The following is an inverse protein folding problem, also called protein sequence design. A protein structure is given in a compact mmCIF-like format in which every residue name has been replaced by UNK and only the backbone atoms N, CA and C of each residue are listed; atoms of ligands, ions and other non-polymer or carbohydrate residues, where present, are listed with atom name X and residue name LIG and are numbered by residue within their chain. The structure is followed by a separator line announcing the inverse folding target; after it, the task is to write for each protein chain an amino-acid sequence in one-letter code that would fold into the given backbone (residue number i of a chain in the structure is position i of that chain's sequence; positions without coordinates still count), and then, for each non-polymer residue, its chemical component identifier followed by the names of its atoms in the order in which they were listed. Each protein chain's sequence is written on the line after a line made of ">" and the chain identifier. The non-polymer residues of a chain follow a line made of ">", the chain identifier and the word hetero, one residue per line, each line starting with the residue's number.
data_IF_535901058022
#
_entry.id   IF_535901058022
#
_cell.length_a   1.000
_cell.length_b   1.000
_cell.length_c   1.000
_cell.angle_alpha   90.00
_cell.angle_beta   90.00
_cell.angle_gamma   90.00
#
_symmetry.space_group_name_H-M   'P 1'
#
loop_
_entity.id
_entity.type
_entity.pdbx_description
1 polymer ?
#
# COMPACT_ATOMS: atom_id res chain seq x y z
N UNK A 1 9.74 22.37 18.26
CA UNK A 1 9.09 22.25 19.57
C UNK A 1 9.51 21.50 20.78
N UNK A 2 9.76 21.98 21.60
CA UNK A 2 10.21 21.10 22.79
C UNK A 2 8.84 20.47 23.52
N UNK A 3 8.94 18.75 24.20
CA UNK A 3 8.24 18.68 25.27
C UNK A 3 9.05 18.03 26.33
N UNK A 4 8.30 18.60 27.46
CA UNK A 4 8.51 18.21 28.71
C UNK A 4 8.23 16.72 29.02
N UNK A 5 8.84 16.62 29.84
CA UNK A 5 8.63 14.25 30.19
C UNK A 5 7.13 14.14 30.25
N UNK A 6 6.15 15.69 30.89
CA UNK A 6 5.02 15.60 31.39
C UNK A 6 4.36 15.31 29.79
N UNK A 7 4.82 16.31 29.16
CA UNK A 7 4.26 16.94 27.62
C UNK A 7 3.62 15.27 27.09
N UNK A 8 5.00 14.79 27.48
CA UNK A 8 5.19 13.25 26.45
C UNK A 8 4.65 11.78 27.33
N UNK A 9 4.65 12.43 28.80
CA UNK A 9 3.31 10.90 29.74
C UNK A 9 1.79 11.23 28.76
N UNK A 10 1.43 12.29 28.94
CA UNK A 10 -0.07 13.12 28.52
C UNK A 10 -0.68 12.64 27.02
N UNK A 11 0.68 12.91 26.05
CA UNK A 11 0.11 12.57 24.50
C UNK A 11 0.39 11.35 24.41
N UNK A 12 1.10 10.25 25.60
CA UNK A 12 1.63 8.79 25.22
C UNK A 12 0.64 8.01 26.36
N UNK A 13 -0.10 8.57 27.17
CA UNK A 13 -1.09 7.67 28.35
C UNK A 13 0.06 6.89 29.00
N UNK A 14 1.62 6.92 29.10
CA UNK A 14 2.53 6.21 29.48
C UNK A 14 2.60 6.78 30.87
N UNK A 15 3.43 5.33 31.62
CA UNK A 15 3.90 5.90 33.01
C UNK A 15 5.46 5.76 33.29
N UNK A 16 6.04 6.83 33.51
CA UNK A 16 7.26 6.90 34.19
C UNK A 16 8.00 5.59 34.80
N UNK A 17 9.00 5.13 34.79
CA UNK A 17 9.49 4.49 35.53
C UNK A 17 10.84 5.36 36.05
N UNK A 18 10.64 5.14 37.64
CA UNK A 18 11.72 5.65 38.17
C UNK A 18 11.50 7.04 38.79
N UNK A 19 12.63 8.48 39.00
CA UNK A 19 12.29 9.22 39.32
C UNK A 19 12.50 10.41 37.95
N UNK A 20 11.16 11.39 37.85
CA UNK A 20 11.21 12.64 36.86
C UNK A 20 12.71 13.60 36.62
N UNK A 21 13.23 12.78 35.61
CA UNK A 21 14.44 14.01 35.65
C UNK A 21 13.83 15.26 34.19
N UNK A 22 14.46 16.07 35.09
CA UNK A 22 14.28 17.34 34.05
C UNK A 22 14.98 17.36 32.57
N UNK A 23 14.10 16.56 31.32
CA UNK A 23 14.43 16.57 30.17
C UNK A 23 13.86 17.25 29.29
N UNK A 24 14.24 18.01 28.42
CA UNK A 24 13.52 18.25 27.33
C UNK A 24 14.05 17.80 26.47
N UNK A 25 12.27 17.28 25.28
CA UNK A 25 12.40 16.54 24.02
C UNK A 25 12.41 16.96 23.18
N UNK A 26 13.34 17.13 22.33
CA UNK A 26 13.41 17.74 21.50
C UNK A 26 12.96 17.89 19.93
N UNK A 27 13.16 15.75 19.84
CA UNK A 27 13.01 15.28 18.28
C UNK A 27 12.47 13.60 18.73
N UNK A 28 12.67 13.19 17.60
CA UNK A 28 12.36 11.38 17.46
C UNK A 28 13.26 10.97 16.84
N UNK A 29 13.85 9.76 17.14
CA UNK A 29 15.22 9.11 16.28
C UNK A 29 14.78 7.35 16.81
N UNK A 30 15.40 6.88 15.91
CA UNK A 30 15.67 5.36 16.28
C UNK A 30 16.35 5.22 17.48
N UNK A 31 16.39 4.08 17.92
CA UNK A 31 17.25 3.52 19.47
C UNK A 31 18.64 3.50 18.86
N UNK A 32 19.36 3.67 17.77
CA UNK A 32 20.65 3.35 17.40
C UNK A 32 21.31 4.88 17.18
N UNK A 33 20.62 5.51 16.13
CA UNK A 33 20.63 7.30 15.70
C UNK A 33 20.62 7.99 16.56
N UNK A 34 19.56 7.89 18.03
CA UNK A 34 18.97 9.04 18.63
C UNK A 34 20.39 9.28 19.71
N UNK A 35 19.77 10.58 20.02
CA UNK A 35 21.37 11.75 20.62
C UNK A 35 20.56 11.97 22.06
N UNK A 36 21.40 12.95 22.61
CA UNK A 36 20.22 13.70 23.61
C UNK A 36 19.37 14.62 23.08
N UNK A 37 18.07 14.94 23.63
CA UNK A 37 16.83 15.49 23.52
C UNK A 37 15.91 14.72 22.72
N UNK A 38 16.37 13.64 22.29
CA UNK A 38 15.56 12.38 21.48
C UNK A 38 14.78 11.55 22.37
N UNK A 39 13.69 11.16 21.58
CA UNK A 39 13.22 9.77 22.40
C UNK A 39 12.67 9.05 21.20
N UNK A 40 13.07 7.98 21.69
CA UNK A 40 12.70 6.59 20.98
C UNK A 40 11.97 5.98 21.27
N UNK A 41 11.87 4.16 20.66
CA UNK A 41 11.07 3.27 21.17
C UNK A 41 11.29 1.93 21.40
N UNK A 42 10.76 1.32 21.84
CA UNK A 42 11.32 -0.35 21.57
C UNK A 42 9.95 -1.31 21.41
N UNK A 43 10.01 -0.91 20.16
CA UNK A 43 8.90 -2.22 19.84
C UNK A 43 9.10 -3.29 19.40
N UNK A 44 10.27 -3.87 19.08
CA UNK A 44 10.42 -5.43 18.71
C UNK A 44 11.82 -5.67 19.06
N UNK A 45 11.64 -7.13 20.07
CA UNK A 45 12.79 -7.40 20.75
C UNK A 45 13.72 -7.38 19.71
N UNK A 46 13.96 -7.53 18.49
CA UNK A 46 15.02 -7.91 17.41
C UNK A 46 16.32 -6.25 17.31
N UNK A 47 15.35 -5.27 18.15
CA UNK A 47 16.28 -4.11 18.40
C UNK A 47 16.94 -3.70 19.84
N UNK A 48 16.68 -5.26 20.67
CA UNK A 48 17.29 -4.75 22.02
C UNK A 48 18.35 -4.52 22.08
N UNK A 49 19.76 -4.81 21.32
CA UNK A 49 21.01 -3.88 21.77
C UNK A 49 21.35 -2.89 21.12
N UNK A 50 20.32 -2.45 20.23
CA UNK A 50 20.11 -0.87 19.99
C UNK A 50 19.64 -0.08 21.04
N UNK A 51 18.48 -0.60 21.93
CA UNK A 51 18.22 -0.24 23.25
C UNK A 51 18.97 -0.66 24.20
N UNK A 52 20.10 -1.20 24.60
CA UNK A 52 21.13 -1.35 25.19
C UNK A 52 22.16 -0.26 25.28
N UNK A 53 22.18 0.52 23.92
CA UNK A 53 23.24 0.88 24.08
C UNK A 53 22.45 2.31 23.22
N UNK A 54 21.12 2.63 23.50
CA UNK A 54 21.02 4.35 23.04
C UNK A 54 21.29 5.46 23.84
N UNK A 55 21.74 6.80 23.07
CA UNK A 55 21.90 7.80 23.28
C UNK A 55 20.89 8.27 23.44
N UNK A 56 19.26 8.53 23.87
CA UNK A 56 18.05 8.39 23.56
C UNK A 56 18.22 9.03 24.87
N UNK A 57 17.28 10.58 25.21
CA UNK A 57 16.62 11.47 26.24
C UNK A 57 15.63 10.30 26.97
N UNK A 58 14.81 9.90 26.39
CA UNK A 58 13.82 9.00 26.92
C UNK A 58 13.44 8.00 25.85
N UNK A 59 12.84 6.83 25.89
CA UNK A 59 12.65 5.79 25.55
C UNK A 59 11.10 4.99 26.02
N UNK A 60 10.17 5.13 25.50
CA UNK A 60 8.87 4.29 25.07
C UNK A 60 9.00 2.80 25.28
N UNK A 61 8.87 1.98 26.10
CA UNK A 61 9.13 0.74 26.51
C UNK A 61 7.48 -0.17 26.72
N UNK A 62 7.41 -1.59 26.70
CA UNK A 62 6.46 -2.31 26.77
C UNK A 62 6.80 -2.09 28.48
N UNK A 63 5.44 -2.99 28.99
CA UNK A 63 5.40 -3.72 30.01
C UNK A 63 6.45 -4.70 30.48
N UNK A 64 6.87 -4.86 31.86
CA UNK A 64 7.85 -5.85 31.86
C UNK A 64 9.03 -6.24 31.47
N UNK A 65 10.05 -5.08 31.03
CA UNK A 65 11.57 -5.64 30.44
C UNK A 65 12.41 -6.46 31.88
N UNK A 66 13.38 -7.04 31.22
CA UNK A 66 14.02 -7.62 32.08
C UNK A 66 15.40 -6.86 32.70
N UNK A 67 16.00 -6.08 31.94
CA UNK A 67 17.05 -4.71 31.93
C UNK A 67 16.42 -3.55 31.61
N UNK A 68 16.73 -2.34 32.20
CA UNK A 68 16.72 -0.91 31.97
C UNK A 68 18.00 -0.61 32.17
N UNK A 69 19.34 -0.22 30.53
CA UNK A 69 20.16 0.21 31.01
C UNK A 69 20.12 1.56 31.64
N UNK A 70 21.43 2.15 31.76
CA UNK A 70 21.57 3.74 32.73
C UNK A 70 21.56 4.78 31.59
N UNK A 71 21.14 6.07 32.02
CA UNK A 71 20.78 7.27 30.87
C UNK A 71 19.58 7.41 30.60
N UNK A 72 18.50 6.91 29.87
CA UNK A 72 17.10 7.36 29.19
C UNK A 72 16.11 7.51 30.28
N UNK A 73 14.95 8.42 30.32
CA UNK A 73 14.39 7.90 31.19
C UNK A 73 13.59 7.18 30.36
N UNK A 74 12.39 6.13 31.50
CA UNK A 74 12.01 5.38 30.40
C UNK A 74 10.65 5.21 30.75
N UNK A 75 9.50 5.40 29.50
CA UNK A 75 8.34 5.42 29.80
C UNK A 75 7.13 4.02 29.68
N UNK A 76 6.62 3.44 30.00
CA UNK A 76 5.75 2.23 29.99
C UNK A 76 4.72 2.35 29.56
N UNK A 77 4.30 1.89 28.43
CA UNK A 77 3.31 2.25 27.91
C UNK A 77 2.66 0.75 27.07
N UNK A 78 1.67 0.58 26.91
CA UNK A 78 1.03 -1.28 26.24
C UNK A 78 1.60 -0.93 24.71
N UNK A 79 1.95 -0.39 24.29
CA UNK A 79 1.64 -0.22 23.09
C UNK A 79 3.00 0.99 22.14
N UNK A 80 4.28 0.48 22.40
CA UNK A 80 5.23 1.77 22.01
C UNK A 80 5.20 2.13 20.54
N UNK A 81 5.00 1.47 19.95
CA UNK A 81 5.17 2.03 18.13
C UNK A 81 3.66 3.07 18.07
N UNK A 82 2.39 2.35 18.82
CA UNK A 82 1.59 3.55 18.64
C UNK A 82 1.87 4.96 19.42
N UNK A 83 2.37 4.63 20.76
CA UNK A 83 2.42 5.71 21.72
C UNK A 83 3.32 6.64 20.85
N UNK A 84 4.59 6.02 20.34
CA UNK A 84 5.57 6.71 19.31
C UNK A 84 5.14 7.51 18.36
N UNK A 85 4.32 6.65 17.33
CA UNK A 85 3.60 7.66 16.12
C UNK A 85 3.00 8.81 17.01
N UNK A 86 1.97 8.72 17.87
CA UNK A 86 0.84 10.10 18.36
C UNK A 86 2.38 11.34 18.17
N UNK A 87 3.59 11.11 19.20
CA UNK A 87 4.69 11.91 19.13
C UNK A 87 5.33 12.46 18.10
N UNK A 88 5.29 11.23 16.83
CA UNK A 88 5.71 12.03 15.65
C UNK A 88 4.71 12.58 14.63
N UNK A 89 3.94 12.52 15.38
CA UNK A 89 2.18 13.67 14.70
C UNK A 89 2.37 14.98 15.42
N UNK A 90 2.81 14.88 16.76
CA UNK A 90 2.87 16.28 17.49
C UNK A 90 4.06 17.09 16.82
N UNK A 91 5.48 16.39 16.52
CA UNK A 91 6.47 17.13 15.41
C UNK A 91 6.34 16.93 14.34
N UNK A 92 5.84 16.59 13.71
CA UNK A 92 5.29 16.65 12.79
C UNK A 92 4.27 18.38 11.91
N UNK A 93 3.11 17.99 13.06
CA UNK A 93 2.09 19.66 13.11
C UNK A 93 2.90 20.88 12.96
N UNK A 94 4.22 21.18 13.83
CA UNK A 94 4.91 21.86 13.39
C UNK A 94 5.74 22.10 11.96
N UNK A 95 6.04 21.23 11.51
CA UNK A 95 6.33 21.17 10.21
C UNK A 95 5.28 21.04 9.10
N UNK A 96 4.24 20.67 9.04
CA UNK A 96 3.37 20.60 8.04
C UNK A 96 2.16 21.61 8.72
N UNK A 97 2.37 22.69 9.29
CA UNK A 97 0.98 23.19 9.23
C UNK A 97 0.30 23.55 8.35
N UNK A 98 -1.26 23.35 8.66
CA UNK A 98 -2.10 23.96 7.66
C UNK A 98 -2.32 24.95 7.92
N UNK A 99 -1.89 25.83 6.36
CA UNK A 99 -2.45 27.11 6.52
C UNK A 99 -3.34 27.31 5.19
N UNK A 100 -4.78 28.13 5.92
CA UNK A 100 -5.73 28.18 4.34
C UNK A 100 -5.14 29.73 3.75
N UNK A 101 -5.85 29.28 2.87
CA UNK A 101 -5.13 30.13 1.44
C UNK A 101 -5.05 29.90 0.34
N UNK A 102 -5.33 30.75 -0.77
CA UNK A 102 -5.25 30.45 -2.34
C UNK A 102 -3.64 31.48 -2.26
N UNK A 103 -2.38 30.74 -2.71
CA UNK A 103 -0.92 31.36 -3.20
C UNK A 103 -1.39 31.90 -4.80
N UNK A 104 -1.11 33.09 -4.84
CA UNK A 104 -1.17 34.30 -5.36
C UNK A 104 -0.74 33.56 -7.38
N UNK A 105 -0.11 32.64 -7.30
CA UNK A 105 0.55 31.73 -8.58
C UNK A 105 -0.28 30.89 -9.04
N UNK A 106 -1.83 30.25 -8.19
CA UNK A 106 -2.58 29.18 -8.38
C UNK A 106 -3.66 29.79 -9.42
N UNK A 107 -3.99 29.45 -10.44
CA UNK A 107 -5.04 29.56 -11.17
C UNK A 107 -6.07 28.38 -10.99
N UNK A 108 -6.99 29.39 -10.34
CA UNK A 108 -8.69 28.61 -10.20
C UNK A 108 -9.61 29.52 -10.43
N UNK A 109 -10.22 28.34 -11.56
CA UNK A 109 -11.66 29.04 -12.16
C UNK A 109 -12.73 29.09 -11.04
N UNK A 110 -13.04 30.84 -12.00
CA UNK A 110 -14.14 31.28 -11.24
C UNK A 110 -15.39 30.18 -10.61
N UNK A 111 -15.82 29.35 -11.29
CA UNK A 111 -16.85 28.19 -11.17
C UNK A 111 -16.46 27.17 -10.25
N UNK A 112 -15.26 27.02 -9.37
CA UNK A 112 -14.48 26.32 -8.83
C UNK A 112 -15.67 26.70 -7.46
N UNK A 113 -16.06 25.73 -6.43
CA UNK A 113 -16.44 25.62 -5.27
C UNK A 113 -16.13 25.36 -3.84
N UNK A 114 -15.02 26.21 -3.37
CA UNK A 114 -14.39 26.35 -2.17
C UNK A 114 -14.37 27.38 -1.28
N UNK A 115 -14.53 26.82 -0.05
CA UNK A 115 -13.77 28.17 0.71
C UNK A 115 -12.47 28.73 1.11
N UNK A 116 -12.03 29.84 0.39
CA UNK A 116 -10.79 29.98 0.89
C UNK A 116 -9.98 30.19 2.28
N UNK A 117 -10.71 30.41 3.14
CA UNK A 117 -10.54 30.63 5.03
C UNK A 117 -10.19 29.06 5.16
N UNK A 118 -10.57 28.48 4.55
CA UNK A 118 -10.63 27.02 4.86
C UNK A 118 -9.77 25.79 4.25
N UNK A 119 -9.75 25.98 3.37
CA UNK A 119 -8.84 25.70 2.29
C UNK A 119 -7.16 25.63 2.06
N UNK A 120 -6.56 24.81 1.75
CA UNK A 120 -4.85 25.62 0.91
C UNK A 120 -4.82 25.03 -0.45
N UNK A 121 -4.48 25.83 -0.97
CA UNK A 121 -4.19 25.88 -2.86
C UNK A 121 -2.75 26.49 -2.67
N UNK A 122 -1.91 25.58 -3.05
CA UNK A 122 -0.62 25.96 -3.30
C UNK A 122 -0.03 26.56 -4.32
N UNK A 123 1.55 26.43 -4.59
CA UNK A 123 1.92 27.71 -5.77
C UNK A 123 1.55 26.68 -6.70
N UNK A 124 1.51 27.07 -7.95
CA UNK A 124 1.03 26.80 -9.46
C UNK A 124 0.16 25.69 -9.20
N UNK A 125 -0.46 25.70 -8.42
CA UNK A 125 -1.81 24.29 -8.62
C UNK A 125 -2.78 25.08 -9.48
N UNK A 126 -3.42 24.16 -10.27
CA UNK A 126 -3.71 24.36 -11.42
C UNK A 126 -5.86 23.79 -11.00
N UNK A 127 -6.67 24.62 -10.73
CA UNK A 127 -8.20 24.37 -10.41
C UNK A 127 -8.78 25.06 -11.46
N UNK A 128 -9.54 23.76 -12.13
CA UNK A 128 -10.48 23.45 -13.19
C UNK A 128 -12.00 24.00 -13.11
N UNK A 129 -12.39 24.39 -13.82
CA UNK A 129 -14.39 24.36 -13.94
C UNK A 129 -14.64 23.59 -13.08
N UNK A 130 -15.82 24.34 -12.38
CA UNK A 130 -17.05 22.94 -11.96
C UNK A 130 -16.33 22.45 -10.55
N UNK A 131 -14.71 22.38 -10.31
CA UNK A 131 -14.31 21.54 -9.13
C UNK A 131 -14.88 21.86 -8.21
N UNK A 132 -15.40 21.38 -6.69
CA UNK A 132 -15.65 21.35 -5.56
C UNK A 132 -14.55 20.30 -4.47
N UNK A 133 -14.19 21.65 -3.42
CA UNK A 133 -13.28 21.03 -2.54
C UNK A 133 -14.01 21.11 -1.18
N UNK A 134 -13.67 20.57 -0.47
CA UNK A 134 -14.20 20.52 1.02
C UNK A 134 -13.29 21.06 1.78
N UNK A 135 -13.94 21.66 3.37
CA UNK A 135 -12.97 22.25 4.00
C UNK A 135 -11.90 21.51 4.63
N UNK A 136 -10.62 22.24 5.01
CA UNK A 136 -9.62 21.73 5.94
C UNK A 136 -8.78 20.64 4.73
N UNK A 137 -9.05 20.88 3.46
CA UNK A 137 -8.71 20.23 2.60
C UNK A 137 -6.79 20.93 1.68
N UNK A 138 -5.94 20.13 2.03
CA UNK A 138 -4.80 20.28 1.51
C UNK A 138 -4.20 20.42 0.13
N UNK A 139 -3.88 21.20 -1.08
CA UNK A 139 -3.64 20.93 -2.53
C UNK A 139 -2.49 21.46 -2.69
N UNK A 140 -1.46 20.37 -2.14
CA UNK A 140 0.11 21.28 -2.70
C UNK A 140 0.09 21.78 -4.12
N UNK A 141 2.01 21.46 -3.98
CA UNK A 141 2.07 23.08 -5.18
C UNK A 141 1.97 21.89 -6.24
N UNK A 142 1.92 22.80 -7.50
CA UNK A 142 1.84 22.38 -9.25
C UNK A 142 0.68 21.07 -9.15
N UNK A 143 -0.04 21.09 -8.58
CA UNK A 143 -1.12 19.96 -8.84
C UNK A 143 -2.30 20.44 -9.47
N UNK A 144 -2.83 19.51 -10.30
CA UNK A 144 -3.24 19.67 -11.81
C UNK A 144 -5.27 19.36 -10.83
N UNK A 145 -6.31 19.64 -11.06
CA UNK A 145 -7.38 19.44 -10.29
C UNK A 145 -8.63 19.49 -11.96
N UNK A 146 -8.66 18.21 -12.62
CA UNK A 146 -9.29 18.88 -13.87
C UNK A 146 -10.80 18.76 -13.50
N UNK A 147 -11.67 19.31 -14.85
CA UNK A 147 -13.26 20.18 -14.57
C UNK A 147 -14.21 18.97 -13.73
N UNK A 148 -14.64 19.57 -13.32
CA UNK A 148 -16.19 18.77 -12.27
C UNK A 148 -15.46 17.61 -11.50
N UNK A 149 -14.37 17.65 -10.72
CA UNK A 149 -13.94 16.91 -10.03
C UNK A 149 -14.35 17.42 -8.50
N UNK A 150 -14.78 16.39 -7.75
CA UNK A 150 -15.25 16.38 -6.57
C UNK A 150 -14.47 15.82 -5.40
N UNK A 151 -13.90 17.01 -4.28
CA UNK A 151 -12.74 16.50 -3.63
C UNK A 151 -13.29 16.59 -2.23
N UNK A 152 -13.35 15.57 -1.24
CA UNK A 152 -14.24 16.17 0.64
C UNK A 152 -13.38 16.53 1.34
N UNK A 153 -13.65 16.82 2.45
CA UNK A 153 -12.99 17.31 3.65
C UNK A 153 -11.91 16.68 3.81
N UNK A 154 -10.83 17.40 4.34
CA UNK A 154 -9.66 16.82 5.49
C UNK A 154 -8.54 16.58 4.18
N UNK A 155 -9.04 16.79 3.10
CA UNK A 155 -7.91 15.68 2.44
C UNK A 155 -6.76 16.29 2.31
N UNK A 156 -5.73 15.70 2.02
CA UNK A 156 -4.38 16.37 1.72
C UNK A 156 -3.36 15.52 0.08
N UNK A 157 -3.59 16.94 -0.87
CA UNK A 157 -2.50 16.47 -1.79
C UNK A 157 -1.55 16.72 -1.77
N UNK A 158 0.07 15.99 -1.90
CA UNK A 158 1.13 16.29 -2.08
C UNK A 158 1.62 16.81 -3.55
N UNK A 159 2.47 17.79 -3.40
CA UNK A 159 3.40 18.32 -5.38
C UNK A 159 3.07 17.57 -5.94
N UNK A 160 2.91 17.84 -7.34
CA UNK A 160 2.15 17.42 -8.69
C UNK A 160 1.25 15.96 -8.68
N UNK A 161 0.25 16.04 -7.95
CA UNK A 161 -1.05 15.16 -8.10
C UNK A 161 -1.60 15.72 -9.27
N UNK A 162 -2.18 14.66 -9.97
CA UNK A 162 -2.79 15.17 -11.03
C UNK A 162 -4.15 14.06 -10.76
N UNK A 163 -5.40 14.93 -10.68
CA UNK A 163 -6.93 14.41 -10.89
C UNK A 163 -7.79 14.65 -11.76
N UNK A 164 -7.74 13.67 -12.98
CA UNK A 164 -8.72 14.17 -14.05
C UNK A 164 -9.92 14.21 -14.08
N UNK A 165 -10.53 14.87 -15.24
CA UNK A 165 -12.06 15.44 -14.89
C UNK A 165 -13.17 14.10 -14.29
N UNK A 166 -13.93 14.47 -13.59
CA UNK A 166 -15.38 13.71 -13.02
C UNK A 166 -14.54 13.14 -11.79
N UNK A 167 -13.62 12.86 -11.37
CA UNK A 167 -13.74 11.89 -10.55
C UNK A 167 -13.95 12.64 -9.32
N UNK A 168 -13.66 11.54 -8.11
CA UNK A 168 -14.25 11.42 -7.07
C UNK A 168 -13.70 10.99 -5.77
N UNK A 169 -13.40 11.93 -4.93
CA UNK A 169 -12.29 11.84 -4.03
C UNK A 169 -13.24 12.17 -2.61
N UNK A 170 -13.39 11.12 -1.65
CA UNK A 170 -13.84 10.97 -0.26
C UNK A 170 -13.19 12.13 0.87
N UNK A 171 -13.40 11.74 2.09
CA UNK A 171 -12.78 12.65 2.98
C UNK A 171 -11.58 12.42 3.16
N UNK A 172 -10.55 12.66 3.72
CA UNK A 172 -9.23 12.61 4.52
C UNK A 172 -8.61 11.39 3.67
N UNK A 173 -8.72 11.61 1.94
CA UNK A 173 -7.82 10.86 1.38
C UNK A 173 -6.40 11.63 1.21
N UNK A 174 -5.60 10.98 1.41
CA UNK A 174 -4.08 11.20 1.22
C UNK A 174 -3.61 10.73 -0.18
N UNK A 175 -3.13 11.55 -1.31
CA UNK A 175 -2.03 11.68 -2.40
C UNK A 175 -0.83 11.81 -2.48
N UNK A 176 0.02 11.34 -1.99
CA UNK A 176 1.28 11.40 -2.48
C UNK A 176 2.14 11.93 -3.92
N UNK A 177 3.43 12.38 -3.78
CA UNK A 177 3.56 13.22 -4.67
C UNK A 177 3.64 12.58 -6.14
N UNK A 178 3.34 13.43 -7.40
CA UNK A 178 3.49 12.58 -8.89
C UNK A 178 2.22 11.38 -9.01
N UNK A 179 1.05 11.24 -8.56
CA UNK A 179 -0.12 10.08 -8.70
C UNK A 179 -0.63 10.79 -9.63
N UNK A 180 -1.53 10.30 -10.16
CA UNK A 180 -2.05 10.54 -11.23
C UNK A 180 -3.75 9.89 -11.22
N UNK A 181 -4.64 10.16 -11.20
CA UNK A 181 -6.03 9.85 -10.92
C UNK A 181 -6.79 10.03 -11.96
N UNK A 182 -6.97 8.99 -12.30
CA UNK A 182 -8.11 9.21 -13.47
C UNK A 182 -7.76 9.07 -14.87
N UNK A 183 -6.41 8.72 -15.30
CA UNK A 183 -5.86 8.64 -16.50
C UNK A 183 -6.64 7.88 -17.35
N UNK A 184 -6.61 7.60 -18.97
CA UNK A 184 -7.18 6.93 -19.60
C UNK A 184 -6.62 5.22 -19.39
N UNK A 185 -7.82 4.67 -19.66
CA UNK A 185 -7.46 3.01 -19.25
C UNK A 185 -6.98 2.56 -20.38
N UNK A 186 -6.03 1.57 -20.31
CA UNK A 186 -5.18 0.77 -21.69
C UNK A 186 -6.33 0.19 -22.55
N UNK A 187 -6.76 1.11 -23.45
CA UNK A 187 -8.10 -0.12 -24.32
C UNK A 187 -7.82 0.64 -25.76
N UNK A 188 -7.32 -0.61 -26.59
CA UNK A 188 -7.05 -0.66 -27.83
C UNK A 188 -7.49 -1.63 -28.61
N UNK A 189 -8.13 -1.25 -29.97
CA UNK A 189 -8.38 -2.47 -30.99
C UNK A 189 -7.77 -2.39 -32.16
N UNK A 190 -6.89 -3.47 -32.26
CA UNK A 190 -6.24 -3.69 -33.68
C UNK A 190 -7.52 -4.01 -34.72
N UNK A 191 -7.52 -2.63 -35.72
CA UNK A 191 -8.24 -3.21 -37.11
C UNK A 191 -7.55 -3.61 -38.20
N UNK A 192 -8.73 -4.91 -38.32
CA UNK A 192 -8.09 -5.62 -39.16
C UNK A 192 -7.88 -5.20 -40.67
N UNK A 193 -8.51 -4.01 -41.14
CA UNK A 193 -7.92 -3.46 -42.47
C UNK A 193 -6.77 -2.77 -42.23
N UNK A 194 -6.27 -2.11 -41.51
CA UNK A 194 -5.04 -1.54 -41.80
C UNK A 194 -4.03 -2.28 -41.17
N UNK A 195 -4.32 -2.62 -39.98
CA UNK A 195 -3.38 -3.35 -38.95
C UNK A 195 -2.66 -2.35 -37.97
N UNK A 196 -3.57 -1.67 -37.79
CA UNK A 196 -2.73 -0.59 -36.96
C UNK A 196 -4.19 -0.63 -35.46
N UNK A 197 -3.47 -0.15 -34.49
CA UNK A 197 -4.55 -0.37 -33.23
C UNK A 197 -5.37 1.16 -33.50
N UNK A 198 -6.84 0.76 -33.18
CA UNK A 198 -7.45 2.51 -32.94
C UNK A 198 -7.67 2.39 -31.27
N UNK A 199 -7.30 3.70 -30.79
CA UNK A 199 -7.91 4.13 -29.72
C UNK A 199 -9.39 3.84 -29.15
N UNK A 200 -9.66 3.16 -28.07
CA UNK A 200 -10.89 3.33 -27.25
C UNK A 200 -11.25 4.45 -26.15
N UNK A 201 -12.27 5.24 -26.71
CA UNK A 201 -12.61 5.72 -25.18
C UNK A 201 -12.73 5.29 -24.33
N UNK A 202 -11.95 6.22 -23.20
CA UNK A 202 -12.52 5.82 -21.96
C UNK A 202 -13.45 7.41 -21.35
N UNK A 203 -14.75 7.31 -20.54
CA UNK A 203 -15.31 7.90 -20.47
C UNK A 203 -15.95 8.10 -18.72
N UNK A 204 -15.26 6.69 -18.53
CA UNK A 204 -15.68 6.47 -16.74
C UNK A 204 -14.82 7.35 -15.96
N UNK A 205 -14.84 6.90 -14.79
CA UNK A 205 -14.15 7.65 -13.70
C UNK A 205 -13.60 6.98 -12.59
N UNK A 206 -12.50 7.80 -11.52
CA UNK A 206 -12.10 7.13 -10.73
C UNK A 206 -12.98 7.78 -9.24
N UNK A 207 -13.03 6.91 -8.39
CA UNK A 207 -13.69 7.13 -7.11
C UNK A 207 -12.74 6.63 -5.66
N UNK A 208 -11.93 7.51 -5.25
CA UNK A 208 -11.71 6.87 -4.06
C UNK A 208 -12.29 6.86 -2.84
N UNK A 209 -12.87 6.29 -2.54
CA UNK A 209 -13.46 6.45 -0.94
C UNK A 209 -12.68 6.93 0.59
N UNK A 210 -13.58 7.32 1.46
CA UNK A 210 -12.78 7.81 2.54
C UNK A 210 -11.63 7.25 3.20
N UNK A 211 -10.37 7.93 3.77
CA UNK A 211 -9.20 7.34 4.44
C UNK A 211 -8.40 6.04 3.40
N UNK A 212 -8.52 6.51 2.32
CA UNK A 212 -7.44 6.32 0.94
C UNK A 212 -6.11 7.18 1.26
N UNK A 213 -5.09 6.18 1.38
CA UNK A 213 -4.03 6.50 0.56
C UNK A 213 -3.21 6.31 -0.30
N UNK A 214 -3.17 7.07 -0.88
CA UNK A 214 -2.41 7.13 -2.13
C UNK A 214 -0.61 7.07 -2.68
N UNK A 215 0.05 6.14 -2.70
CA UNK A 215 1.56 6.33 -2.93
C UNK A 215 2.09 6.98 -4.48
N UNK A 216 3.24 7.61 -3.94
CA UNK A 216 3.97 8.41 -4.76
C UNK A 216 4.00 7.77 -6.43
N UNK A 217 3.96 8.22 -7.24
CA UNK A 217 3.70 8.31 -8.75
C UNK A 217 2.82 6.73 -9.33
N UNK A 218 1.51 6.64 -8.27
CA UNK A 218 1.22 5.36 -8.36
C UNK A 218 0.23 6.05 -9.62
N UNK A 219 -0.50 5.26 -10.57
CA UNK A 219 -1.54 5.53 -11.50
C UNK A 219 -2.71 4.76 -11.69
N UNK A 220 -3.97 5.55 -11.05
CA UNK A 220 -5.19 4.67 -11.21
C UNK A 220 -5.84 4.90 -12.61
N UNK A 221 -6.22 3.95 -13.60
CA UNK A 221 -7.21 4.45 -14.52
C UNK A 221 -7.88 4.42 -14.28
N UNK A 222 -8.97 5.74 -15.53
CA UNK A 222 -10.38 5.84 -15.28
C UNK A 222 -11.19 4.38 -15.89
N UNK A 223 -12.21 3.82 -15.81
CA UNK A 223 -12.87 2.85 -16.45
C UNK A 223 -13.73 3.65 -17.64
N UNK A 224 -13.49 2.45 -18.57
CA UNK A 224 -14.04 2.86 -20.01
C UNK A 224 -15.23 2.90 -19.48
N UNK A 225 -16.64 2.45 -18.72
CA UNK A 225 -17.74 3.30 -18.47
C UNK A 225 -17.93 2.65 -17.18
N UNK A 226 -18.54 3.62 -16.41
CA UNK A 226 -19.04 3.51 -14.83
C UNK A 226 -17.79 4.18 -13.85
N UNK A 227 -17.00 3.33 -13.74
CA UNK A 227 -16.14 3.11 -12.02
C UNK A 227 -15.22 2.70 -12.43
N UNK A 228 -13.92 2.77 -11.64
CA UNK A 228 -12.56 2.13 -11.22
C UNK A 228 -12.92 2.81 -9.78
N UNK A 229 -12.70 1.40 -8.18
CA UNK A 229 -13.16 2.19 -7.09
C UNK A 229 -12.28 1.75 -6.35
N UNK A 230 -11.67 2.75 -5.54
CA UNK A 230 -11.04 2.18 -4.12
C UNK A 230 -11.64 2.54 -2.73
N UNK A 231 -11.88 1.52 -2.15
CA UNK A 231 -12.78 1.61 -1.44
C UNK A 231 -12.07 2.05 -0.14
N UNK A 232 -12.86 1.81 0.91
CA UNK A 232 -12.66 3.46 1.79
C UNK A 232 -11.73 2.42 3.61
N UNK A 233 -10.67 3.10 3.57
CA UNK A 233 -9.89 2.47 4.24
C UNK A 233 -8.04 1.57 3.56
N UNK A 234 -8.48 2.37 2.27
CA UNK A 234 -7.10 0.85 1.45
C UNK A 234 -6.57 2.17 1.27
N UNK A 235 -4.68 1.63 1.53
CA UNK A 235 -3.47 1.79 1.25
C UNK A 235 -3.26 1.14 0.56
N UNK A 236 -2.83 2.19 -0.92
CA UNK A 236 -1.80 1.69 -2.32
C UNK A 236 -0.73 2.23 -2.00
N UNK A 237 0.52 1.40 -2.30
CA UNK A 237 1.87 2.14 -1.54
C UNK A 237 2.33 2.95 -3.20
N UNK A 238 4.03 3.15 -3.20
CA UNK A 238 4.10 3.74 -4.61
C UNK A 238 4.50 3.02 -5.34
N UNK A 239 4.02 3.09 -6.84
CA UNK A 239 4.79 2.86 -8.21
C UNK A 239 3.32 1.99 -8.44
N UNK A 240 2.52 1.86 -7.97
CA UNK A 240 1.04 0.74 -7.82
C UNK A 240 0.47 1.37 -9.50
N UNK A 241 0.46 0.26 -10.18
CA UNK A 241 -0.94 0.89 -11.30
C UNK A 241 -2.21 0.04 -10.91
N UNK A 242 -3.49 0.64 -11.17
CA UNK A 242 -4.72 -0.01 -11.03
C UNK A 242 -5.39 0.64 -12.39
N UNK A 243 -5.41 -0.80 -12.94
CA UNK A 243 -6.09 -0.71 -14.66
C UNK A 243 -7.67 -0.57 -14.33
N UNK A 244 -7.99 0.04 -15.57
CA UNK A 244 -9.64 0.25 -15.72
C UNK A 244 -10.40 -0.31 -15.40
N UNK A 245 -11.30 0.19 -15.17
CA UNK A 245 -12.73 -0.92 -14.11
C UNK A 245 -12.19 -1.65 -12.86
N UNK A 246 -11.38 -1.78 -12.28
CA UNK A 246 -11.30 -2.62 -11.22
C UNK A 246 -11.76 -1.84 -9.96
N UNK A 247 -11.98 -2.72 -9.08
CA UNK A 247 -12.47 -2.45 -7.95
C UNK A 247 -11.82 -3.42 -6.59
N UNK A 248 -11.31 -2.56 -6.08
CA UNK A 248 -10.62 -2.36 -4.41
C UNK A 248 -11.78 -2.52 -3.51
N UNK A 249 -11.66 -3.61 -2.40
CA UNK A 249 -12.29 -3.65 -1.28
C UNK A 249 -11.98 -2.46 -0.49
N UNK A 250 -12.57 -2.29 0.80
CA UNK A 250 -11.98 -2.03 1.69
C UNK A 250 -11.01 -2.17 2.86
N UNK A 251 -10.03 -1.61 3.23
CA UNK A 251 -8.59 -1.89 4.13
C UNK A 251 -7.64 -2.74 3.43
N UNK A 252 -8.01 -2.61 2.08
CA UNK A 252 -7.32 -3.42 1.59
C UNK A 252 -5.60 -2.81 1.33
N UNK A 253 -4.46 -3.65 1.64
CA UNK A 253 -3.17 -2.70 1.34
C UNK A 253 -2.68 -3.51 -0.22
N UNK A 254 -2.13 -2.42 -0.64
CA UNK A 254 -1.48 -3.08 -1.97
C UNK A 254 0.25 -2.49 -1.78
N UNK A 255 1.09 -3.19 -1.73
CA UNK A 255 2.31 -2.50 -1.77
C UNK A 255 3.15 -2.41 -2.94
N UNK A 256 4.33 -1.48 -3.12
CA UNK A 256 5.12 -0.80 -4.10
C UNK A 256 5.36 -2.51 -5.52
N UNK A 257 4.96 -1.56 -6.45
CA UNK A 257 5.13 -2.31 -7.83
C UNK A 257 4.39 -2.79 -7.79
N UNK A 258 3.17 -3.24 -7.78
CA UNK A 258 2.34 -4.17 -8.06
C UNK A 258 0.98 -3.94 -8.94
N UNK A 259 0.66 -4.32 -9.72
CA UNK A 259 -0.15 -3.73 -10.75
C UNK A 259 -1.98 -4.88 -10.86
N UNK A 260 -2.46 -4.37 -11.16
CA UNK A 260 -3.88 -5.07 -10.89
C UNK A 260 -4.51 -4.93 -12.48
N UNK A 261 -4.35 -5.46 -13.60
CA UNK A 261 -5.14 -5.36 -15.34
C UNK A 261 -6.57 -5.00 -14.91
N UNK A 262 -6.86 -4.80 -16.08
CA UNK A 262 -8.37 -4.02 -16.02
C UNK A 262 -9.34 -4.58 -15.86
N UNK A 263 -10.62 -4.61 -15.06
CA UNK A 263 -12.18 -5.55 -14.62
C UNK A 263 -11.39 -6.42 -13.46
N UNK A 264 -10.70 -6.41 -12.91
CA UNK A 264 -10.11 -7.03 -11.80
C UNK A 264 -10.89 -6.52 -10.71
N UNK A 265 -11.63 -7.32 -9.64
CA UNK A 265 -12.14 -7.31 -8.56
C UNK A 265 -11.15 -7.67 -7.41
N UNK A 266 -10.88 -6.99 -6.31
CA UNK A 266 -10.23 -7.18 -5.33
C UNK A 266 -11.20 -6.84 -3.98
N UNK A 267 -10.89 -8.13 -2.74
CA UNK A 267 -11.68 -8.29 -1.87
C UNK A 267 -11.29 -7.10 -0.67
N UNK A 268 -12.05 -7.35 0.21
CA UNK A 268 -12.03 -6.50 1.55
C UNK A 268 -10.64 -7.17 2.44
N UNK A 269 -10.13 -5.91 2.93
CA UNK A 269 -8.89 -6.33 3.78
C UNK A 269 -7.74 -7.49 3.25
N UNK A 270 -7.85 -7.58 1.98
CA UNK A 270 -6.23 -8.16 0.98
C UNK A 270 -5.03 -7.41 1.67
N UNK A 271 -4.37 -8.35 1.48
CA UNK A 271 -2.68 -8.41 1.84
C UNK A 271 -1.93 -8.32 0.79
N UNK A 272 -1.66 -7.52 -0.41
CA UNK A 272 -0.93 -7.65 -1.59
C UNK A 272 0.47 -6.75 -1.28
N UNK A 273 1.47 -8.09 -1.00
CA UNK A 273 2.70 -7.80 -1.25
C UNK A 273 3.50 -7.02 -2.34
N UNK A 274 4.82 -6.67 -2.23
CA UNK A 274 5.41 -5.77 -3.29
C UNK A 274 5.51 -6.70 -4.84
N UNK A 275 5.38 -6.31 -5.66
CA UNK A 275 5.72 -6.74 -7.70
C UNK A 275 4.66 -7.85 -7.60
N UNK A 276 3.49 -7.84 -7.20
CA UNK A 276 2.27 -8.67 -7.39
C UNK A 276 1.87 -8.26 -8.58
N UNK A 277 1.68 -9.02 -9.77
CA UNK A 277 0.77 -8.80 -10.98
C UNK A 277 -0.76 -9.73 -10.81
N UNK A 278 -1.44 -8.66 -11.02
CA UNK A 278 -2.85 -9.46 -11.21
C UNK A 278 -3.55 -9.90 -12.74
N UNK A 279 -3.78 -10.99 -13.46
CA UNK A 279 -3.94 -10.61 -14.57
C UNK A 279 -5.62 -9.61 -14.83
N UNK A 280 -5.99 -9.70 -15.57
CA UNK A 280 -7.55 -8.97 -16.23
C UNK A 280 -8.73 -10.20 -15.96
N UNK A 281 -9.89 -9.11 -15.41
CA UNK A 281 -11.24 -10.40 -14.91
C UNK A 281 -10.93 -11.00 -13.99
N UNK A 282 -10.36 -11.03 -13.47
CA UNK A 282 -10.43 -11.49 -11.82
C UNK A 282 -11.14 -10.74 -11.14
N UNK A 283 -11.13 -12.52 -10.17
CA UNK A 283 -11.50 -11.74 -8.38
C UNK A 283 -10.77 -12.17 -7.09
N UNK A 284 -10.30 -11.49 -6.38
CA UNK A 284 -9.18 -12.37 -5.44
C UNK A 284 -10.18 -11.37 -3.97
N UNK A 285 -10.74 -12.99 -3.19
CA UNK A 285 -11.43 -12.90 -2.62
C UNK A 285 -11.08 -11.96 -0.64
N UNK A 286 -12.10 -11.74 -0.01
CA UNK A 286 -11.69 -10.89 1.44
C UNK A 286 -10.77 -11.48 2.08
N UNK A 287 -9.89 -10.65 2.59
CA UNK A 287 -8.56 -11.44 3.11
C UNK A 287 -7.45 -12.74 2.50
N UNK A 288 -8.03 -12.31 1.52
CA UNK A 288 -6.36 -13.24 0.92
C UNK A 288 -4.68 -12.27 0.71
N UNK A 289 -4.43 -12.67 1.02
CA UNK A 289 -2.86 -12.64 1.14
C UNK A 289 -2.28 -13.00 0.21
N UNK A 290 -1.50 -12.15 -0.64
CA UNK A 290 -0.31 -12.22 -1.61
C UNK A 290 1.35 -12.16 -1.67
N UNK A 291 1.60 -13.15 -1.40
CA UNK A 291 3.48 -12.68 -1.11
C UNK A 291 3.88 -12.14 -2.37
N UNK A 292 5.14 -11.31 -2.03
CA UNK A 292 5.94 -10.49 -3.00
C UNK A 292 5.72 -11.28 -4.38
N UNK A 293 6.06 -10.92 -5.45
CA UNK A 293 6.18 -11.52 -6.93
C UNK A 293 5.44 -12.70 -7.38
N UNK A 294 3.83 -12.45 -6.67
CA UNK A 294 3.03 -13.32 -6.90
C UNK A 294 2.48 -12.87 -8.28
N UNK A 295 2.48 -14.22 -9.08
CA UNK A 295 1.75 -13.91 -10.37
C UNK A 295 0.46 -14.18 -10.33
N UNK A 296 -0.89 -13.80 -11.03
CA UNK A 296 -1.83 -14.45 -10.54
C UNK A 296 -2.37 -14.35 -11.74
N UNK A 297 -3.06 -15.12 -12.42
CA UNK A 297 -3.27 -16.10 -13.69
C UNK A 297 -4.78 -16.22 -13.74
N UNK A 298 -5.34 -16.12 -12.43
CA UNK A 298 -7.17 -17.30 -12.23
C UNK A 298 -7.28 -16.46 -11.23
N UNK A 299 -8.91 -16.69 -11.05
CA UNK A 299 -9.86 -15.87 -9.62
C UNK A 299 -9.06 -16.94 -8.48
N UNK A 300 -9.04 -15.64 -7.09
CA UNK A 300 -8.42 -16.36 -5.83
C UNK A 300 -9.25 -16.52 -4.35
N UNK A 301 -9.53 -17.64 -4.02
CA UNK A 301 -10.31 -17.52 -2.80
C UNK A 301 -9.63 -16.38 -1.86
N UNK A 302 -10.86 -16.35 -0.84
CA UNK A 302 -10.73 -15.54 0.24
C UNK A 302 -10.14 -16.33 1.49
N UNK A 303 -9.17 -15.04 2.68
CA UNK A 303 -9.09 -16.41 3.69
C UNK A 303 -7.69 -16.89 3.43
N UNK A 304 -6.54 -17.07 2.52
CA UNK A 304 -5.86 -17.87 2.10
C UNK A 304 -4.50 -16.99 1.79
N UNK A 305 -3.49 -17.83 1.87
CA UNK A 305 -1.90 -16.63 1.56
C UNK A 305 -1.86 -17.83 0.17
N UNK A 306 -1.10 -16.90 -0.84
CA UNK A 306 -0.25 -17.19 -1.93
C UNK A 306 0.78 -16.85 -2.52
N UNK A 307 1.50 -17.76 -2.82
CA UNK A 307 2.98 -17.55 -3.40
C UNK A 307 2.90 -18.25 -4.15
N UNK A 308 4.44 -17.68 -5.04
CA UNK A 308 4.91 -18.09 -6.48
C UNK A 308 6.06 -17.66 -6.78
N UNK A 309 7.13 -17.36 -6.36
CA UNK A 309 8.81 -16.86 -6.50
C UNK A 309 9.56 -16.92 -5.63
N UNK A 310 9.83 -17.74 -4.48
CA UNK A 310 10.94 -17.49 -3.80
C UNK A 310 12.31 -17.26 -4.05
N UNK A 311 13.21 -16.37 -3.82
CA UNK A 311 14.76 -15.97 -3.61
C UNK A 311 15.18 -17.98 -2.97
N UNK A 312 15.77 -18.04 -4.25
CA UNK A 312 16.67 -19.30 -3.92
C UNK A 312 18.53 -18.93 -4.07
N UNK A 313 18.87 -19.67 -3.53
CA UNK A 313 20.68 -20.05 -4.36
C UNK A 313 20.27 -20.11 -5.65
N UNK A 314 21.44 -19.04 -7.01
CA UNK A 314 21.76 -19.28 -8.08
C UNK A 314 21.85 -20.78 -8.65
N UNK A 315 22.66 -21.57 -8.40
CA UNK A 315 23.00 -22.89 -8.51
C UNK A 315 21.37 -23.98 -8.33
N UNK A 316 20.94 -23.91 -7.23
CA UNK A 316 19.41 -24.47 -6.87
C UNK A 316 18.47 -24.06 -7.89
N UNK A 317 18.07 -22.67 -8.01
CA UNK A 317 17.19 -22.16 -9.03
C UNK A 317 17.71 -22.69 -10.84
N UNK A 318 18.44 -22.41 -10.85
CA UNK A 318 19.21 -23.46 -12.01
C UNK A 318 18.52 -24.54 -12.11
N UNK A 319 18.94 -25.65 -11.26
CA UNK A 319 18.70 -26.60 -11.06
C UNK A 319 17.05 -27.08 -10.92
N UNK A 320 16.45 -26.40 -10.59
CA UNK A 320 15.29 -26.14 -10.76
C UNK A 320 14.54 -26.42 -11.81
N UNK A 321 14.76 -24.73 -12.73
CA UNK A 321 14.22 -25.02 -13.71
C UNK A 321 14.71 -26.19 -14.57
N UNK A 322 15.97 -26.59 -14.74
CA UNK A 322 16.49 -27.44 -15.72
C UNK A 322 15.45 -28.93 -15.33
N UNK A 323 15.19 -29.27 -14.03
CA UNK A 323 14.00 -29.71 -14.00
C UNK A 323 12.33 -29.57 -14.20
N UNK A 324 12.03 -28.52 -14.12
CA UNK A 324 10.73 -28.19 -14.45
C UNK A 324 10.89 -28.19 -16.19
N UNK A 325 11.66 -28.31 -16.69
CA UNK A 325 11.70 -28.17 -18.17
C UNK A 325 11.73 -29.42 -18.43
N UNK A 326 12.35 -30.70 -17.83
CA UNK A 326 11.62 -32.22 -18.16
C UNK A 326 10.99 -32.59 -17.47
N UNK A 327 10.34 -31.68 -16.92
CA UNK A 327 8.84 -32.47 -16.03
C UNK A 327 7.63 -33.17 -16.67
N UNK A 328 7.45 -32.61 -17.95
CA UNK A 328 6.84 -33.04 -18.86
C UNK A 328 7.12 -34.38 -19.44
N UNK A 329 8.16 -34.48 -19.85
CA UNK A 329 8.65 -36.41 -20.63
C UNK A 329 8.52 -37.28 -19.60
N UNK A 330 9.23 -36.28 -18.58
CA UNK A 330 9.40 -37.38 -16.92
C UNK A 330 8.12 -38.04 -16.80
N UNK A 331 6.85 -37.53 -16.47
CA UNK A 331 6.15 -37.39 -16.79
C UNK A 331 5.07 -38.98 -17.60
N UNK A 332 5.43 -38.08 -18.50
CA UNK A 332 4.90 -39.33 -19.79
C UNK A 332 5.81 -40.96 -19.53
N UNK A 333 6.83 -41.08 -19.16
CA UNK A 333 7.61 -41.77 -19.18
C UNK A 333 7.07 -42.66 -17.80
N UNK A 334 6.75 -41.73 -16.52
CA UNK A 334 5.98 -42.58 -15.57
C UNK A 334 4.78 -42.79 -16.09
N UNK A 335 4.17 -42.03 -16.84
CA UNK A 335 2.70 -42.98 -16.79
C UNK A 335 2.96 -44.04 -18.05
N UNK A 336 3.56 -44.15 -18.80
CA UNK A 336 4.00 -45.23 -19.39
C UNK A 336 4.30 -46.63 -18.49
N UNK A 337 5.52 -46.37 -18.24
CA UNK A 337 6.13 -47.28 -16.74
C UNK A 337 5.01 -47.46 -15.89
N UNK A 338 4.20 -47.32 -15.26
CA UNK A 338 2.68 -47.36 -14.64
C UNK A 338 1.64 -48.40 -15.54
N UNK A 339 1.87 -47.97 -16.61
CA UNK A 339 0.74 -49.01 -17.38
C UNK A 339 1.26 -50.23 -17.76
N UNK A 340 2.71 -50.57 -18.24
CA UNK A 340 3.84 -51.66 -18.07
C UNK A 340 3.69 -52.50 -16.94
N UNK A 341 3.39 -51.54 -15.54
CA UNK A 341 3.42 -52.39 -14.11
C UNK A 341 2.21 -53.48 -14.14
N UNK A 342 1.31 -52.46 -14.22
CA UNK A 342 -0.07 -52.65 -14.56
C UNK A 342 -0.31 -54.06 -15.39
N UNK A 343 0.11 -54.20 -16.98
CA UNK A 343 0.39 -55.31 -17.69
C UNK A 343 0.99 -56.48 -17.23
N UNK A 344 2.24 -56.32 -16.03
CA UNK A 344 3.30 -57.54 -15.64
C UNK A 344 2.14 -58.12 -14.30
N UNK A 345 1.81 -57.04 -13.70
CA UNK A 345 0.78 -57.66 -12.27
C UNK A 345 -0.61 -58.54 -13.17
N UNK A 346 -0.86 -57.83 -14.07
CA UNK A 346 -2.11 -58.49 -14.68
C UNK A 346 -1.30 -60.34 -15.41
N UNK A 347 -0.33 -60.40 -15.99
CA UNK A 347 -0.06 -61.51 -16.44
C UNK A 347 0.60 -62.36 -15.66
N UNK A 348 0.96 -61.54 -14.14
CA UNK A 348 1.69 -62.61 -13.17
C UNK A 348 0.58 -63.30 -12.49
N UNK A 349 -0.72 -62.91 -11.80
CA UNK A 349 -2.11 -63.08 -11.49
C UNK A 349 -2.79 -64.04 -12.78
N UNK A 350 -2.37 -63.94 -13.51
CA UNK A 350 -2.75 -64.88 -15.03
C UNK A 350 -2.10 -66.32 -14.67
N UNK A 351 -0.74 -66.00 -14.42
CA UNK A 351 -0.15 -67.55 -14.79
C UNK A 351 0.36 -68.07 -12.85
N UNK A 352 -0.03 -67.28 -11.83
CA UNK A 352 -0.29 -68.19 -10.83
C UNK A 352 -2.28 -68.66 -10.62
N UNK A 353 -2.78 -68.24 -11.74
CA UNK A 353 -4.06 -69.00 -11.62
C UNK A 353 -4.56 -70.26 -12.24
N UNK A 354 -3.55 -70.28 -13.61
CA UNK A 354 -3.50 -71.38 -14.36
C UNK A 354 -2.38 -72.55 -14.01
N UNK A 355 -1.52 -72.14 -12.81
CA UNK A 355 -1.17 -73.28 -12.11
C UNK A 355 -1.80 -74.26 -11.07
N UNK A 356 -3.26 -73.38 -10.73
CA UNK A 356 -4.23 -74.20 -9.63
C UNK A 356 -5.26 -75.36 -11.05
N UNK A 357 -4.98 -75.19 -11.79
CA UNK A 357 -6.30 -76.75 -12.91
C UNK A 357 -5.32 -77.80 -13.10
#
# INVERSE_FOLDING_TARGET
>A
MNLSLNDVLELTGGKLIGETPEISISGVNTLSEACAGDISFLGNEKYFQDFLTTKASAVLVPPALPQYPEGPAYIEVENPSLAFNALVGHFMKAVTEFTPGIHPTAVVDPTARLNPEKVCIGPNAVIEAGVSIGDGTDIGPGCVIGKGVEIGEDCKFYARVVVRERCIIGNKVVIQPGAVIGGDGFGFLLNPETGRYDTIDQVGIVVLEDNVDIGANTTIDRARFGRTVIGEGSKIDNLVQIGHNCTIGKHTVICAQSGAAGSTTIGNYVTIAAQVGLGGHLSVGDKAVLAARTGVMSSLDGGQAYWGAPACPAKDAARQFAAIRKLPDALKEFMNLKKKAAEIEALIQQAMSGEQS
#
